data_IF_421117373206
#
_entry.id   IF_421117373206
#
_cell.length_a   1.000
_cell.length_b   1.000
_cell.length_c   1.000
_cell.angle_alpha   90.00
_cell.angle_beta   90.00
_cell.angle_gamma   90.00
#
_symmetry.space_group_name_H-M   'P 1'
#
loop_
_entity.id
_entity.type
_entity.pdbx_description
1 polymer ?
#
# COMPACT_ATOMS: atom_id res chain seq x y z
N UNK A 1 -4.70 -64.27 -6.36
CA UNK A 1 -5.01 -62.52 -6.26
C UNK A 1 -3.71 -61.74 -7.22
N UNK A 2 -4.26 -60.92 -8.19
CA UNK A 2 -3.45 -60.71 -9.09
C UNK A 2 -3.53 -59.16 -8.30
N UNK A 3 -2.68 -58.01 -7.26
CA UNK A 3 -2.67 -57.09 -6.76
C UNK A 3 -2.84 -55.43 -8.48
N UNK A 4 -3.30 -54.75 -8.48
CA UNK A 4 -3.35 -54.19 -9.45
C UNK A 4 -2.70 -52.70 -8.89
N UNK A 5 -1.30 -52.39 -9.34
CA UNK A 5 -0.77 -50.99 -9.06
C UNK A 5 -1.37 -50.16 -9.22
N UNK A 6 -1.98 -49.17 -9.03
CA UNK A 6 -2.64 -48.14 -9.14
C UNK A 6 -1.22 -47.54 -9.38
N UNK A 7 -1.21 -46.50 -10.71
CA UNK A 7 -0.03 -45.60 -11.60
C UNK A 7 -1.02 -44.35 -10.62
N UNK A 8 -0.22 -43.84 -9.83
CA UNK A 8 -0.89 -42.31 -9.84
C UNK A 8 0.25 -41.70 -10.75
N UNK A 9 -0.69 -41.19 -11.64
CA UNK A 9 -0.30 -40.08 -12.28
C UNK A 9 0.21 -38.31 -11.89
N UNK A 10 1.55 -38.52 -11.71
CA UNK A 10 2.35 -37.73 -11.95
C UNK A 10 1.82 -36.87 -12.83
N UNK A 11 1.28 -35.52 -12.73
CA UNK A 11 1.03 -34.33 -13.36
C UNK A 11 2.30 -33.69 -13.39
N UNK A 12 2.31 -33.95 -14.98
CA UNK A 12 4.45 -32.98 -15.13
C UNK A 12 3.72 -31.55 -14.77
N UNK A 13 4.52 -30.88 -13.72
CA UNK A 13 4.64 -29.54 -13.32
C UNK A 13 5.02 -28.92 -14.34
N UNK A 14 4.62 -28.93 -15.37
CA UNK A 14 5.24 -27.86 -16.15
C UNK A 14 4.77 -26.70 -16.33
N UNK A 15 4.61 -25.83 -15.47
CA UNK A 15 4.10 -24.64 -15.22
C UNK A 15 5.11 -23.68 -15.76
N UNK A 16 4.94 -23.49 -16.78
CA UNK A 16 5.27 -21.98 -17.06
C UNK A 16 5.52 -21.02 -15.94
N UNK A 17 7.14 -20.30 -15.32
CA UNK A 17 7.28 -19.67 -14.24
C UNK A 17 6.57 -18.31 -14.91
N UNK A 18 5.17 -18.24 -14.75
CA UNK A 18 4.47 -17.12 -14.76
C UNK A 18 4.80 -16.09 -13.07
N UNK A 19 5.28 -14.61 -13.77
CA UNK A 19 5.17 -13.59 -12.17
C UNK A 19 3.53 -13.33 -12.23
N UNK A 20 4.01 -13.68 -10.61
CA UNK A 20 2.17 -13.47 -10.11
C UNK A 20 2.04 -11.87 -9.76
N UNK A 21 2.92 -11.77 -9.78
CA UNK A 21 2.96 -9.89 -8.80
C UNK A 21 4.25 -8.81 -9.51
N UNK A 22 4.26 -7.67 -9.84
CA UNK A 22 5.24 -6.60 -9.53
C UNK A 22 5.27 -5.72 -8.69
N UNK A 23 6.21 -5.32 -8.02
CA UNK A 23 6.43 -4.27 -7.26
C UNK A 23 7.42 -3.00 -7.79
N UNK A 24 6.68 -2.08 -8.08
CA UNK A 24 6.97 -1.05 -8.93
C UNK A 24 7.20 0.39 -8.02
N UNK A 25 8.58 0.65 -8.17
CA UNK A 25 9.15 1.77 -7.16
C UNK A 25 8.88 2.85 -8.54
N UNK A 26 7.46 3.67 -8.79
CA UNK A 26 7.69 4.68 -9.44
C UNK A 26 8.54 5.81 -9.50
N UNK A 27 8.60 6.19 -7.94
CA UNK A 27 9.69 7.25 -8.10
C UNK A 27 10.33 7.52 -6.85
N UNK A 28 11.67 8.00 -7.04
CA UNK A 28 11.92 8.35 -5.82
C UNK A 28 11.91 9.78 -4.47
N UNK A 29 10.63 10.65 -5.02
CA UNK A 29 10.30 11.62 -4.91
C UNK A 29 9.61 11.51 -3.71
N UNK A 30 9.89 12.20 -2.45
CA UNK A 30 8.33 12.51 -1.76
C UNK A 30 8.62 13.62 -0.66
N UNK A 31 7.00 13.89 -0.78
CA UNK A 31 7.14 14.99 0.35
C UNK A 31 6.54 14.98 1.53
N UNK A 32 7.01 13.55 2.08
CA UNK A 32 6.65 13.26 3.59
C UNK A 32 9.21 13.13 4.27
N UNK A 33 8.45 13.14 5.49
CA UNK A 33 9.95 12.80 5.93
C UNK A 33 9.77 11.79 7.29
N UNK A 34 9.49 10.49 6.91
CA UNK A 34 8.70 9.43 7.94
C UNK A 34 10.26 9.34 8.56
N UNK A 35 9.94 9.21 10.54
CA UNK A 35 10.77 8.88 10.97
C UNK A 35 11.74 6.89 10.65
N UNK A 36 10.23 6.33 10.34
CA UNK A 36 10.26 5.07 10.27
C UNK A 36 10.67 4.63 8.81
N UNK A 37 10.79 5.47 7.62
CA UNK A 37 10.95 5.05 6.59
C UNK A 37 11.78 4.16 6.23
N UNK A 38 11.34 2.92 5.18
CA UNK A 38 12.95 2.14 5.52
C UNK A 38 13.80 2.53 4.02
N UNK A 39 12.76 2.98 3.21
CA UNK A 39 12.90 3.70 1.62
C UNK A 39 13.75 4.61 2.38
N UNK A 40 14.25 5.56 2.83
CA UNK A 40 15.05 6.51 3.00
C UNK A 40 16.29 6.20 2.29
N UNK A 41 17.32 6.20 2.55
CA UNK A 41 18.86 5.15 2.23
C UNK A 41 18.63 5.70 0.54
N UNK A 42 17.88 4.96 0.31
CA UNK A 42 17.41 4.89 -1.51
C UNK A 42 17.16 5.99 -1.98
N UNK A 43 16.21 6.67 -1.60
CA UNK A 43 15.68 8.53 -1.82
C UNK A 43 17.26 9.54 -1.80
N UNK A 44 17.68 9.29 -0.89
CA UNK A 44 18.65 10.13 -0.67
C UNK A 44 20.11 9.66 -1.76
N UNK A 45 20.25 8.68 -2.25
CA UNK A 45 21.20 8.33 -3.42
C UNK A 45 20.69 9.10 -4.53
N UNK A 46 19.64 9.78 -4.79
CA UNK A 46 19.45 10.76 -5.73
C UNK A 46 19.21 10.33 -7.12
N UNK A 47 19.38 8.65 -7.28
CA UNK A 47 19.10 8.00 -8.49
C UNK A 47 18.01 8.62 -9.52
N UNK A 48 18.05 8.60 -10.84
CA UNK A 48 17.00 9.08 -11.61
C UNK A 48 16.05 7.59 -11.53
N UNK A 49 14.33 8.44 -11.30
CA UNK A 49 13.62 7.48 -11.48
C UNK A 49 13.36 6.78 -13.23
N UNK A 50 13.30 5.69 -13.43
CA UNK A 50 12.42 5.28 -14.48
C UNK A 50 11.76 5.81 -14.89
N UNK A 51 12.04 6.11 -16.55
CA UNK A 51 11.27 6.51 -17.27
C UNK A 51 9.43 6.26 -18.00
N UNK A 52 9.21 6.97 -18.24
CA UNK A 52 7.43 6.16 -18.68
C UNK A 52 8.02 4.92 -19.77
N UNK A 53 8.75 5.27 -20.71
CA UNK A 53 9.44 4.41 -21.71
C UNK A 53 10.24 3.10 -21.46
N UNK A 54 10.89 3.49 -20.28
CA UNK A 54 11.54 1.82 -19.56
C UNK A 54 10.09 1.05 -19.08
N UNK A 55 9.34 1.69 -17.99
CA UNK A 55 8.53 1.16 -17.51
C UNK A 55 7.89 0.85 -18.38
N UNK A 56 7.09 0.97 -19.92
CA UNK A 56 6.48 0.37 -20.66
C UNK A 56 7.20 -0.78 -20.83
N UNK A 57 8.50 -0.83 -21.38
CA UNK A 57 9.53 -1.97 -22.04
C UNK A 57 9.45 -3.30 -20.55
N UNK A 58 9.37 -2.79 -19.65
CA UNK A 58 8.79 -3.85 -18.66
C UNK A 58 7.52 -4.45 -18.95
N UNK A 59 6.38 -3.73 -18.97
CA UNK A 59 5.23 -4.27 -19.70
C UNK A 59 4.96 -5.12 -20.46
N UNK A 60 5.77 -4.71 -21.40
CA UNK A 60 5.67 -5.25 -22.66
C UNK A 60 6.36 -6.74 -22.73
N UNK A 61 7.31 -6.64 -21.94
CA UNK A 61 8.36 -7.87 -21.64
C UNK A 61 7.61 -8.60 -20.68
N UNK A 62 6.93 -8.70 -19.57
CA UNK A 62 6.29 -9.14 -18.34
C UNK A 62 5.53 -10.16 -18.43
N UNK A 63 4.69 -10.09 -19.90
CA UNK A 63 3.27 -11.50 -19.88
C UNK A 63 2.50 -10.80 -19.11
N UNK A 64 1.41 -11.97 -19.28
CA UNK A 64 0.41 -11.93 -17.67
C UNK A 64 1.12 -11.53 -16.50
N UNK A 65 0.40 -10.87 -15.51
CA UNK A 65 0.54 -10.56 -14.06
C UNK A 65 -0.77 -10.22 -13.26
N UNK A 66 -1.26 -10.80 -11.89
CA UNK A 66 -2.63 -10.46 -11.51
C UNK A 66 -2.31 -9.42 -10.54
N UNK A 67 -1.09 -9.18 -9.87
CA UNK A 67 -0.92 -8.03 -9.46
C UNK A 67 -0.18 -6.71 -9.77
N UNK A 68 -0.50 -5.91 -9.77
CA UNK A 68 0.72 -4.26 -9.15
C UNK A 68 0.64 -4.02 -8.15
N UNK A 69 1.91 -3.85 -7.40
CA UNK A 69 2.23 -2.72 -6.07
C UNK A 69 3.16 -1.80 -6.54
N UNK A 70 2.12 -0.76 -6.63
CA UNK A 70 3.25 0.77 -6.66
C UNK A 70 3.48 0.70 -5.70
N UNK A 71 4.65 1.25 -5.44
CA UNK A 71 5.69 2.07 -4.46
C UNK A 71 6.20 2.71 -4.59
N UNK A 72 7.23 3.46 -3.91
CA UNK A 72 8.62 4.67 -4.10
C UNK A 72 8.75 5.54 -2.97
N UNK A 73 8.56 6.46 -3.64
CA UNK A 73 8.08 7.66 -2.03
C UNK A 73 7.29 7.91 -1.98
N UNK A 74 6.60 9.16 -2.27
CA UNK A 74 5.20 9.35 -2.98
C UNK A 74 4.66 9.17 -4.34
N UNK A 75 3.86 7.76 -4.62
CA UNK A 75 3.13 7.67 -6.17
C UNK A 75 2.64 9.11 -6.69
N UNK A 76 2.06 9.30 -5.66
CA UNK A 76 1.06 10.88 -6.19
C UNK A 76 1.90 12.07 -6.83
N UNK A 77 2.91 12.10 -6.83
CA UNK A 77 3.90 12.66 -6.96
C UNK A 77 4.17 12.54 -8.36
N UNK A 78 4.36 11.25 -8.73
CA UNK A 78 4.36 10.81 -10.58
C UNK A 78 3.34 11.31 -11.06
N UNK A 79 3.33 12.30 -12.26
CA UNK A 79 2.37 12.74 -12.97
C UNK A 79 1.90 12.27 -13.83
N UNK A 80 2.58 10.71 -14.62
CA UNK A 80 1.99 9.97 -15.34
C UNK A 80 1.70 8.61 -14.95
N UNK A 81 1.36 8.56 -13.39
CA UNK A 81 1.41 7.35 -12.74
C UNK A 81 -0.08 6.28 -12.90
N UNK A 82 -1.42 7.75 -13.54
CA UNK A 82 -2.22 6.98 -14.38
C UNK A 82 -2.32 6.31 -16.01
N UNK A 83 -1.38 7.06 -16.46
CA UNK A 83 -0.98 6.31 -17.89
C UNK A 83 -0.39 4.68 -17.55
N UNK A 84 0.55 5.08 -16.60
CA UNK A 84 1.41 3.44 -16.06
C UNK A 84 0.21 2.44 -15.91
N UNK A 85 -0.58 2.89 -14.97
CA UNK A 85 -1.70 1.90 -14.80
C UNK A 85 -2.74 1.39 -15.75
N UNK A 86 -2.78 2.33 -16.53
CA UNK A 86 -3.65 1.82 -17.79
C UNK A 86 -2.62 1.04 -18.29
N UNK A 87 -1.71 0.90 -18.84
CA UNK A 87 -0.94 0.47 -19.41
C UNK A 87 -0.68 -1.08 -18.63
N UNK A 88 -0.25 -1.31 -17.81
CA UNK A 88 -0.50 -2.35 -17.05
C UNK A 88 -1.75 -3.48 -17.12
N UNK A 89 -3.01 -2.99 -17.09
CA UNK A 89 -4.18 -3.01 -17.48
C UNK A 89 -3.91 -3.81 -18.54
N UNK A 90 -3.75 -2.98 -19.82
CA UNK A 90 -4.16 -3.30 -20.78
C UNK A 90 -2.96 -4.67 -21.74
N UNK A 91 -1.43 -4.47 -20.98
CA UNK A 91 -0.37 -4.83 -21.90
C UNK A 91 -0.51 -6.07 -20.93
N UNK A 92 -0.58 -6.41 -19.55
CA UNK A 92 -0.31 -7.73 -18.66
C UNK A 92 -1.54 -8.21 -17.94
N UNK A 93 -2.75 -7.54 -17.97
CA UNK A 93 -4.43 -8.21 -17.41
C UNK A 93 -4.36 -8.14 -16.66
N UNK A 94 -3.67 -6.90 -15.40
CA UNK A 94 -3.76 -7.13 -13.87
C UNK A 94 -4.94 -7.02 -13.46
N UNK A 95 -5.09 -7.42 -12.19
CA UNK A 95 -6.91 -7.81 -11.72
C UNK A 95 -7.13 -6.89 -10.39
N UNK A 96 -5.82 -6.57 -9.61
CA UNK A 96 -5.18 -6.02 -8.71
C UNK A 96 -4.56 -4.68 -8.91
N UNK A 97 -4.64 -3.56 -7.93
CA UNK A 97 -3.61 -2.52 -7.68
C UNK A 97 -3.62 -2.39 -6.45
N UNK A 98 -2.17 -2.25 -6.19
CA UNK A 98 -2.05 -1.59 -4.62
C UNK A 98 -1.65 -0.41 -4.88
N UNK A 99 -2.20 0.92 -4.62
CA UNK A 99 -1.60 1.89 -4.45
C UNK A 99 -1.51 2.43 -3.10
N UNK A 100 -0.33 2.79 -2.60
CA UNK A 100 0.27 3.44 -0.78
C UNK A 100 0.29 4.95 -1.12
N UNK A 101 -0.53 6.03 -0.44
CA UNK A 101 -0.60 7.07 -0.49
C UNK A 101 -0.36 7.43 1.15
N UNK A 102 0.59 8.65 1.51
CA UNK A 102 0.58 9.66 2.81
C UNK A 102 -0.80 10.43 2.54
N UNK A 103 -1.32 10.47 1.77
CA UNK A 103 -2.43 11.00 1.87
C UNK A 103 -2.70 12.60 1.61
N UNK A 104 -1.29 13.12 1.17
CA UNK A 104 -1.32 14.75 1.56
C UNK A 104 -2.02 15.37 0.40
N UNK A 105 -2.07 14.56 -0.62
CA UNK A 105 -2.97 15.34 -1.85
C UNK A 105 -4.38 14.70 -1.84
N UNK A 106 -5.38 14.89 -1.16
CA UNK A 106 -6.82 14.16 -1.44
C UNK A 106 -7.33 14.29 -2.26
N UNK A 107 -7.54 15.24 -3.53
CA UNK A 107 -8.10 16.02 -4.85
C UNK A 107 -7.64 14.85 -5.63
N UNK A 108 -6.16 14.93 -5.54
CA UNK A 108 -5.42 14.16 -6.56
C UNK A 108 -5.87 12.75 -6.50
N UNK A 109 -5.93 11.95 -5.35
CA UNK A 109 -6.10 10.89 -5.21
C UNK A 109 -7.44 10.42 -5.62
N UNK A 110 -8.79 11.25 -5.25
CA UNK A 110 -9.92 10.94 -5.93
C UNK A 110 -9.70 11.58 -7.39
N UNK A 111 -9.36 11.81 -7.99
CA UNK A 111 -9.08 12.31 -9.36
C UNK A 111 -9.01 10.52 -10.20
N UNK A 112 -7.30 10.55 -9.54
CA UNK A 112 -6.72 9.26 -10.38
C UNK A 112 -8.01 7.81 -10.24
N UNK A 113 -8.04 7.76 -8.75
CA UNK A 113 -9.20 6.48 -8.59
C UNK A 113 -10.65 6.62 -9.68
N UNK A 114 -10.86 7.63 -9.60
CA UNK A 114 -12.02 7.78 -10.92
C UNK A 114 -11.70 7.62 -12.25
N UNK A 115 -10.41 7.77 -12.61
CA UNK A 115 -9.55 7.99 -13.78
C UNK A 115 -9.94 6.37 -14.18
N UNK A 116 -8.58 6.02 -12.97
CA UNK A 116 -8.75 4.43 -12.71
C UNK A 116 -10.55 3.66 -13.47
N UNK A 117 -10.81 4.11 -12.57
CA UNK A 117 -12.45 2.73 -12.57
C UNK A 117 -12.99 3.22 -14.16
N UNK A 118 -13.23 4.31 -14.29
CA UNK A 118 -12.82 4.53 -16.06
C UNK A 118 -12.48 3.63 -17.19
N UNK A 119 -11.09 3.86 -17.24
CA UNK A 119 -10.24 3.18 -18.00
C UNK A 119 -10.00 1.61 -17.68
N UNK A 120 -10.26 0.81 -16.25
CA UNK A 120 -9.52 -0.12 -15.73
C UNK A 120 -10.69 -0.62 -14.97
N UNK A 121 -12.21 -0.93 -16.13
CA UNK A 121 -13.24 -1.07 -15.07
C UNK A 121 -13.06 -2.60 -14.51
N UNK A 122 -12.33 -3.51 -14.89
CA UNK A 122 -12.81 -5.38 -14.29
C UNK A 122 -11.23 -5.24 -13.26
N UNK A 123 -10.66 -3.98 -12.97
CA UNK A 123 -9.61 -3.79 -12.10
C UNK A 123 -9.67 -3.46 -10.85
N UNK A 124 -9.61 -3.89 -9.36
CA UNK A 124 -9.40 -3.68 -8.21
C UNK A 124 -8.20 -3.00 -8.24
N UNK A 125 -8.85 -1.29 -7.10
CA UNK A 125 -8.00 -0.77 -6.82
C UNK A 125 -7.79 -0.83 -5.40
N UNK A 126 -6.97 -1.06 -4.66
CA UNK A 126 -6.82 -0.69 -3.38
C UNK A 126 -5.50 0.61 -2.74
N UNK A 127 -6.62 1.56 -2.41
CA UNK A 127 -5.79 2.61 -2.32
C UNK A 127 -5.63 2.81 -0.66
N UNK A 128 -4.02 2.80 -0.30
CA UNK A 128 -3.78 2.47 0.74
C UNK A 128 -3.28 3.88 1.71
N UNK A 129 -4.29 3.99 2.52
CA UNK A 129 -3.54 5.90 2.92
C UNK A 129 -3.00 5.50 4.34
N UNK A 130 -1.90 6.31 4.43
CA UNK A 130 -1.49 5.82 5.48
C UNK A 130 -1.43 6.97 6.63
N UNK A 131 -2.02 6.29 8.14
CA UNK A 131 -2.57 7.01 9.05
C UNK A 131 -1.65 6.30 10.40
N UNK A 132 -1.58 7.07 10.91
CA UNK A 132 -0.38 5.77 12.57
C UNK A 132 -1.02 6.39 13.56
N UNK A 133 -1.85 7.66 13.92
CA UNK A 133 -1.90 7.94 15.23
C UNK A 133 -3.15 9.07 15.26
N UNK A 134 -3.34 9.56 16.38
CA UNK A 134 -3.88 11.22 16.41
C UNK A 134 -2.89 12.24 16.14
N UNK A 135 -3.39 13.55 15.34
CA UNK A 135 -2.72 14.61 15.46
C UNK A 135 -1.10 14.74 15.52
N UNK A 136 -0.83 15.36 16.24
CA UNK A 136 0.60 15.82 16.46
C UNK A 136 1.45 14.49 16.41
N UNK A 137 0.94 13.12 16.83
CA UNK A 137 1.68 11.97 16.65
C UNK A 137 1.78 11.61 15.08
N UNK A 138 0.84 11.43 14.53
CA UNK A 138 0.93 11.18 13.09
C UNK A 138 2.06 12.28 12.37
N UNK A 139 1.64 13.59 12.36
CA UNK A 139 2.43 14.29 11.66
C UNK A 139 3.94 14.18 12.16
N UNK A 140 4.39 14.41 14.14
CA UNK A 140 5.82 14.00 13.67
C UNK A 140 6.47 12.44 13.58
N UNK A 141 5.30 11.13 13.09
CA UNK A 141 6.12 10.06 12.59
C UNK A 141 6.37 9.95 11.25
N UNK A 142 5.40 11.15 10.84
CA UNK A 142 5.53 11.69 9.16
C UNK A 142 6.11 12.44 8.75
N UNK A 143 7.02 13.44 9.48
CA UNK A 143 7.71 14.68 9.47
C UNK A 143 7.10 15.84 8.29
N UNK A 144 5.61 15.96 8.66
CA UNK A 144 5.20 16.85 8.30
C UNK A 144 3.78 17.50 8.83
N UNK A 145 4.26 18.75 9.27
CA UNK A 145 2.78 19.18 10.23
C UNK A 145 1.77 19.36 9.17
N UNK A 146 0.15 18.85 10.17
CA UNK A 146 -1.02 18.73 9.85
C UNK A 146 -1.92 17.69 8.19
N UNK A 147 -0.54 16.41 8.36
CA UNK A 147 -0.30 15.63 7.76
C UNK A 147 -1.88 14.75 7.94
N UNK A 148 -1.84 14.53 9.47
CA UNK A 148 -3.02 13.90 10.40
C UNK A 148 -4.47 14.32 9.41
N UNK A 149 -5.00 15.62 9.61
CA UNK A 149 -5.84 16.39 8.84
C UNK A 149 -5.88 15.64 7.56
N UNK A 150 -5.00 15.94 6.46
CA UNK A 150 -4.76 15.42 5.27
C UNK A 150 -5.10 14.27 5.03
N UNK A 151 -4.48 13.18 5.65
CA UNK A 151 -4.94 12.13 5.44
C UNK A 151 -6.32 11.55 5.82
N UNK A 152 -6.73 12.04 7.07
CA UNK A 152 -8.07 11.65 7.27
C UNK A 152 -9.09 12.32 6.15
N UNK A 153 -8.79 13.39 5.39
CA UNK A 153 -10.02 13.45 4.55
C UNK A 153 -9.59 13.11 3.56
N UNK A 154 -8.79 12.43 2.93
CA UNK A 154 -8.33 11.54 1.88
C UNK A 154 -9.14 10.24 2.45
N UNK A 155 -8.81 9.65 3.48
CA UNK A 155 -9.56 8.43 3.82
C UNK A 155 -10.97 8.73 3.67
N UNK A 156 -11.50 10.04 4.45
CA UNK A 156 -13.21 10.63 4.26
C UNK A 156 -13.69 10.17 2.67
N UNK A 157 -12.71 11.47 1.61
CA UNK A 157 -13.36 11.22 0.34
C UNK A 157 -13.64 10.05 -0.11
N UNK A 158 -12.30 8.91 -0.30
CA UNK A 158 -12.49 7.97 -0.69
C UNK A 158 -13.60 7.36 -0.46
N UNK A 159 -14.03 7.12 0.75
CA UNK A 159 -14.89 6.32 1.56
C UNK A 159 -16.08 7.00 1.12
N UNK A 160 -16.39 8.07 0.56
CA UNK A 160 -17.64 8.95 0.61
C UNK A 160 -17.95 8.70 -1.18
N UNK A 161 -16.86 8.87 -1.87
CA UNK A 161 -16.90 8.87 -3.12
C UNK A 161 -16.71 7.36 -4.28
N UNK A 162 -16.69 6.50 -3.53
CA UNK A 162 -16.30 5.08 -3.88
C UNK A 162 -17.00 4.20 -2.56
N UNK A 163 -17.98 4.53 -1.68
CA UNK A 163 -18.59 3.68 -1.20
C UNK A 163 -19.59 2.63 -1.86
N UNK A 164 -19.99 2.79 -2.82
CA UNK A 164 -20.93 1.51 -3.88
C UNK A 164 -19.70 1.12 -5.06
N UNK A 165 -18.68 1.30 -5.11
CA UNK A 165 -17.72 0.78 -6.22
C UNK A 165 -16.77 -0.37 -5.21
N UNK A 166 -17.44 -1.17 -5.77
CA UNK A 166 -16.76 -2.73 -5.18
C UNK A 166 -15.59 -3.09 -5.98
N UNK A 167 -14.73 -2.12 -6.48
CA UNK A 167 -13.34 -2.24 -7.35
C UNK A 167 -12.89 -1.43 -6.74
N UNK A 168 -12.88 -0.82 -6.18
CA UNK A 168 -12.45 0.35 -5.16
C UNK A 168 -12.03 -0.59 -3.34
N UNK A 169 -10.88 -0.42 -2.93
CA UNK A 169 -10.94 -0.93 -1.44
C UNK A 169 -10.18 0.13 -1.05
N UNK A 170 -10.56 0.73 0.14
CA UNK A 170 -10.20 1.76 1.02
C UNK A 170 -9.21 0.65 2.26
N UNK A 171 -8.13 0.71 2.19
CA UNK A 171 -7.01 0.54 3.36
C UNK A 171 -6.43 1.41 3.64
N UNK A 172 -6.53 1.54 5.20
CA UNK A 172 -5.94 2.32 6.04
C UNK A 172 -4.42 1.60 6.55
N UNK A 173 -3.05 2.16 6.34
CA UNK A 173 -2.04 1.36 6.71
C UNK A 173 -1.38 2.41 7.81
N UNK A 174 -1.48 1.36 9.23
CA UNK A 174 -0.26 2.40 10.20
C UNK A 174 1.02 1.31 10.80
N UNK A 175 1.72 1.93 11.12
CA UNK A 175 3.16 1.83 11.17
C UNK A 175 3.24 1.77 12.90
N UNK A 176 3.68 0.53 13.75
CA UNK A 176 3.95 0.98 14.76
C UNK A 176 4.70 1.43 15.19
N UNK A 177 5.22 2.54 15.96
CA UNK A 177 6.69 2.85 16.82
C UNK A 177 6.79 3.11 18.14
N UNK A 178 7.85 3.61 18.47
CA UNK A 178 7.58 4.28 19.79
C UNK A 178 6.57 5.60 19.86
N UNK A 179 6.05 6.34 18.77
CA UNK A 179 5.79 7.68 18.68
C UNK A 179 4.26 7.30 19.31
N UNK A 180 3.61 6.29 18.60
CA UNK A 180 2.56 5.79 18.59
C UNK A 180 1.41 4.75 19.42
N UNK A 181 2.77 3.81 19.94
CA UNK A 181 2.71 2.34 20.86
C UNK A 181 1.27 2.48 21.94
N UNK A 182 1.39 3.90 22.18
CA UNK A 182 0.79 3.93 23.64
C UNK A 182 -0.66 4.65 23.67
N UNK A 183 -0.89 4.83 21.93
CA UNK A 183 -2.53 5.71 21.83
C UNK A 183 -3.00 4.54 20.82
N UNK A 184 -2.42 3.45 20.42
CA UNK A 184 -2.78 2.54 18.94
C UNK A 184 -3.88 2.10 19.58
N UNK A 185 -4.69 1.26 20.77
CA UNK A 185 -5.40 1.00 20.71
C UNK A 185 -7.02 1.79 20.59
N UNK A 186 -6.97 2.95 21.21
CA UNK A 186 -7.74 4.20 21.16
C UNK A 186 -7.67 4.54 19.71
N UNK A 187 -6.68 5.05 19.56
CA UNK A 187 -6.45 5.27 17.85
C UNK A 187 -7.06 4.68 16.90
N UNK A 188 -7.06 2.85 17.24
CA UNK A 188 -7.62 1.83 16.23
C UNK A 188 -9.55 1.85 16.31
N UNK A 189 -9.85 2.39 18.00
CA UNK A 189 -11.74 2.01 17.88
C UNK A 189 -11.80 3.05 17.59
N UNK A 190 -11.19 4.75 17.48
CA UNK A 190 -12.13 5.70 16.93
C UNK A 190 -11.67 5.70 15.22
N UNK A 191 -10.72 5.15 14.81
CA UNK A 191 -10.79 5.61 13.04
C UNK A 191 -12.18 4.39 12.60
N UNK A 192 -12.39 2.63 13.73
CA UNK A 192 -13.20 2.19 13.29
C UNK A 192 -14.74 2.42 13.22
N UNK A 193 -14.65 3.11 14.60
CA UNK A 193 -15.68 4.17 15.14
C UNK A 193 -16.17 5.22 13.64
N UNK A 194 -15.44 5.93 13.19
CA UNK A 194 -15.66 6.82 12.02
C UNK A 194 -15.36 6.68 10.89
N UNK A 195 -14.68 5.30 9.86
CA UNK A 195 -14.35 5.09 8.60
C UNK A 195 -15.36 3.82 8.14
N UNK A 196 -15.84 3.84 7.38
CA UNK A 196 -15.81 2.37 6.38
C UNK A 196 -14.51 1.64 5.94
N UNK A 197 -13.77 0.83 6.36
CA UNK A 197 -12.61 0.35 5.86
C UNK A 197 -12.60 -1.03 5.36
N UNK A 198 -11.97 -0.74 4.21
CA UNK A 198 -12.43 -2.41 3.39
C UNK A 198 -11.41 -3.37 4.56
N UNK A 199 -9.95 -2.86 4.72
CA UNK A 199 -9.29 -3.23 5.59
C UNK A 199 -8.45 -2.16 6.10
N UNK A 200 -7.59 -2.60 7.12
CA UNK A 200 -6.58 -2.18 7.64
C UNK A 200 -5.49 -2.99 8.28
N UNK A 201 -4.28 -2.32 7.33
CA UNK A 201 -2.78 -3.20 7.75
C UNK A 201 -1.96 -2.17 8.84
N UNK A 202 -1.76 -3.16 9.64
CA UNK A 202 -1.14 -2.87 10.96
C UNK A 202 0.59 -3.36 10.86
N UNK A 203 1.43 -2.98 10.80
CA UNK A 203 2.87 -3.09 11.19
C UNK A 203 3.62 -2.72 11.92
N UNK A 204 5.11 -3.48 12.40
CA UNK A 204 5.55 -2.87 12.96
C UNK A 204 7.02 -2.05 12.23
N UNK A 205 7.41 -1.06 12.47
CA UNK A 205 8.28 -0.73 11.87
C UNK A 205 9.47 -1.35 11.40
N UNK A 206 9.97 -2.09 10.38
CA UNK A 206 11.06 -2.42 9.58
C UNK A 206 11.76 -2.01 8.82
N UNK A 207 13.02 -3.18 8.58
CA UNK A 207 14.37 -2.33 8.30
C UNK A 207 15.75 -1.94 8.52
N UNK A 208 15.86 -0.94 7.54
CA UNK A 208 16.54 0.18 8.31
C UNK A 208 16.09 1.66 7.73
N UNK A 209 15.48 2.20 8.67
CA UNK A 209 14.94 3.56 9.38
C UNK A 209 15.81 5.07 8.88
N UNK A 210 15.07 5.52 8.54
CA UNK A 210 15.56 7.08 8.48
C UNK A 210 15.92 7.90 9.99
N UNK A 211 15.12 7.44 11.21
CA UNK A 211 15.60 7.59 12.12
C UNK A 211 16.08 6.16 13.38
N UNK A 212 17.28 6.25 13.81
CA UNK A 212 17.65 5.28 14.98
C UNK A 212 16.52 5.14 16.27
N UNK A 213 16.31 3.84 16.41
CA UNK A 213 15.66 3.83 17.93
C UNK A 213 14.06 3.77 17.66
N UNK A 214 13.71 3.81 16.10
CA UNK A 214 12.19 4.32 16.07
C UNK A 214 11.81 3.06 16.26
N UNK A 215 12.28 1.95 16.02
CA UNK A 215 11.64 0.49 15.96
C UNK A 215 11.15 -0.31 17.33
N UNK A 216 11.86 0.78 18.79
CA UNK A 216 11.61 0.38 19.72
C UNK A 216 10.20 -0.55 20.66
N UNK A 217 9.96 -2.04 19.95
CA UNK A 217 9.17 -2.37 20.04
C UNK A 217 9.89 -4.16 20.73
N UNK A 218 9.42 -4.58 21.83
CA UNK A 218 10.15 -5.40 22.67
C UNK A 218 8.74 -6.49 22.71
N UNK A 219 9.14 -8.00 22.04
CA UNK A 219 7.71 -8.84 21.77
C UNK A 219 6.55 -8.73 22.72
N UNK A 220 6.92 -8.62 24.03
CA UNK A 220 5.89 -8.16 24.69
C UNK A 220 4.66 -7.15 24.86
N UNK A 221 5.06 -5.94 24.52
CA UNK A 221 4.43 -4.91 23.82
C UNK A 221 3.65 -4.97 22.92
N UNK A 222 4.17 -5.93 21.73
CA UNK A 222 3.63 -6.38 20.60
C UNK A 222 2.36 -7.12 20.71
N UNK A 223 2.50 -8.13 21.62
CA UNK A 223 1.85 -9.30 22.56
C UNK A 223 0.59 -8.36 23.08
N UNK A 224 1.00 -7.39 23.91
CA UNK A 224 -0.23 -6.79 24.69
C UNK A 224 -0.89 -6.33 23.31
N UNK A 225 -0.41 -5.53 22.34
CA UNK A 225 -1.45 -4.42 21.02
C UNK A 225 -2.31 -5.63 20.86
N UNK A 226 -1.57 -7.27 20.37
CA UNK A 226 -2.58 -7.73 19.80
C UNK A 226 -3.75 -8.50 20.31
N UNK A 227 -3.65 -8.83 22.19
CA UNK A 227 -4.49 -8.90 22.99
C UNK A 227 -5.53 -7.96 23.29
N UNK A 228 -4.73 -7.20 23.42
CA UNK A 228 -5.82 -5.36 23.55
C UNK A 228 -6.87 -5.44 22.10
N UNK A 229 -6.14 -5.60 20.85
CA UNK A 229 -6.85 -5.26 19.83
C UNK A 229 -7.59 -6.28 19.31
N UNK A 230 -7.72 -7.75 19.74
CA UNK A 230 -8.51 -8.94 19.49
C UNK A 230 -10.31 -8.56 19.55
N UNK A 231 -10.44 -7.92 20.80
CA UNK A 231 -11.78 -7.13 21.05
C UNK A 231 -12.74 -5.98 19.74
N UNK A 232 -11.59 -5.65 19.14
CA UNK A 232 -11.55 -4.31 18.19
C UNK A 232 -12.36 -5.23 16.82
N UNK A 233 -11.55 -6.17 16.63
CA UNK A 233 -11.85 -7.13 14.96
C UNK A 233 -13.12 -7.57 15.23
#
# INVERSE_FOLDING_TARGET
MKTKRTRSSFRSMNSERRLESIFLFVTGKCNAKCAMCFYANDMAKKEKDLTFEEIRKISETAGEINKLWVSGGEPTLREDLPEILEMFYRNNQIKDVNMPTNGLKPDRVIEWVKRFRINCPDCNINVSISLDGFGDTHDTQRGVPGNFYKAADTIRKVSEHFKDDGKVLLNVATVITKYNIDQINDFMTWMYGRFHLSTHTIEAARGVTREDGVKALDESTLRRIQDEAAPIY
#
